data_IF_659331658334
#
_entry.id   IF_659331658334
#
_cell.length_a   1.000
_cell.length_b   1.000
_cell.length_c   1.000
_cell.angle_alpha   90.00
_cell.angle_beta   90.00
_cell.angle_gamma   90.00
#
_symmetry.space_group_name_H-M   'P 1'
#
loop_
_entity.id
_entity.type
_entity.pdbx_description
1 polymer ?
#
# COMPACT_ATOMS: atom_id res chain seq x y z
N UNK A 1 11.96 -14.16 22.02
CA UNK A 1 11.25 -13.16 22.70
C UNK A 1 10.21 -13.25 21.32
N UNK A 2 9.13 -13.12 21.19
CA UNK A 2 8.38 -13.22 20.18
C UNK A 2 8.37 -11.42 19.42
N UNK A 3 8.55 -11.89 18.22
CA UNK A 3 8.37 -10.58 17.91
C UNK A 3 7.34 -9.41 17.91
N UNK A 4 7.54 -8.65 18.47
CA UNK A 4 6.09 -7.25 18.29
C UNK A 4 5.08 -7.44 17.22
N UNK A 5 5.54 -8.18 16.16
CA UNK A 5 4.32 -7.86 14.88
C UNK A 5 3.88 -9.20 14.49
N UNK A 6 2.66 -9.30 13.58
CA UNK A 6 2.11 -10.57 13.66
C UNK A 6 2.91 -10.72 11.94
N UNK A 7 2.28 -12.20 11.48
CA UNK A 7 2.47 -12.25 9.85
C UNK A 7 2.27 -11.33 8.59
N UNK A 8 0.88 -11.08 8.80
CA UNK A 8 0.44 -10.01 8.33
C UNK A 8 1.01 -9.05 7.80
N UNK A 9 1.68 -8.17 9.33
CA UNK A 9 1.94 -6.85 9.24
C UNK A 9 3.58 -6.98 8.72
N UNK A 10 4.32 -7.79 8.56
CA UNK A 10 5.51 -8.71 8.18
C UNK A 10 5.34 -8.58 6.30
N UNK A 11 4.43 -9.41 6.29
CA UNK A 11 3.98 -9.76 4.77
C UNK A 11 3.66 -7.99 4.06
N UNK A 12 3.31 -6.84 4.95
CA UNK A 12 2.91 -5.38 4.12
C UNK A 12 4.09 -4.84 4.37
N UNK A 13 4.56 -5.31 5.44
CA UNK A 13 5.99 -4.40 5.04
C UNK A 13 7.17 -4.82 4.27
N UNK A 14 7.23 -5.84 3.65
CA UNK A 14 7.84 -6.35 3.10
C UNK A 14 7.99 -6.07 1.57
N UNK A 15 6.37 -6.21 1.53
CA UNK A 15 5.70 -5.42 0.20
C UNK A 15 5.93 -4.31 -0.54
N UNK A 16 5.72 -3.75 0.82
CA UNK A 16 5.91 -2.14 0.55
C UNK A 16 7.38 -1.67 0.27
N UNK A 17 8.18 -2.27 0.97
CA UNK A 17 9.99 -1.93 0.26
C UNK A 17 10.21 -2.86 -1.12
N UNK A 18 8.94 -3.20 -2.09
CA UNK A 18 9.18 -3.50 -3.05
C UNK A 18 8.38 -2.97 -4.41
N UNK A 19 7.93 -1.41 -3.61
CA UNK A 19 6.76 -0.99 -4.70
C UNK A 19 8.10 0.47 -4.41
N UNK A 20 8.28 0.67 -5.76
CA UNK A 20 9.53 1.93 -6.21
C UNK A 20 9.01 3.58 -6.30
N UNK A 21 9.38 3.91 -5.80
CA UNK A 21 9.08 5.46 -5.97
C UNK A 21 8.90 6.27 -7.48
N UNK A 22 7.85 6.81 -7.40
CA UNK A 22 7.49 7.57 -8.82
C UNK A 22 6.82 6.42 -9.74
N UNK A 23 6.87 5.11 -9.18
CA UNK A 23 6.15 3.58 -10.24
C UNK A 23 4.37 4.27 -10.58
N UNK A 24 3.90 3.14 -11.11
CA UNK A 24 2.28 2.60 -11.03
C UNK A 24 2.10 1.77 -10.19
N UNK A 25 1.04 1.79 -9.38
CA UNK A 25 1.04 -0.18 -8.95
C UNK A 25 -0.49 0.07 -8.86
N UNK A 26 -1.75 -1.01 -9.79
CA UNK A 26 -2.84 -1.16 -9.56
C UNK A 26 -2.99 -2.00 -8.32
N UNK A 27 -3.88 -1.28 -7.80
CA UNK A 27 -4.13 -2.19 -6.43
C UNK A 27 -5.72 -2.34 -6.12
N UNK A 28 -6.20 -3.59 -4.96
CA UNK A 28 -7.46 -3.65 -5.00
C UNK A 28 -7.56 -3.22 -3.50
N UNK A 29 -8.53 -3.88 -2.63
CA UNK A 29 -8.72 -3.39 -1.38
C UNK A 29 -7.69 -4.72 -0.38
N UNK A 30 -7.50 -4.61 1.30
CA UNK A 30 -6.98 -5.32 1.89
C UNK A 30 -5.31 -5.50 1.79
N UNK A 31 -4.27 -6.52 2.13
CA UNK A 31 -3.08 -6.33 2.45
C UNK A 31 -2.00 -5.67 1.10
N UNK A 32 -2.56 -5.59 0.02
CA UNK A 32 -1.81 -4.82 -1.50
C UNK A 32 -2.64 -3.43 -0.91
N UNK A 33 -3.42 -3.20 -0.49
CA UNK A 33 -4.08 -1.49 -0.17
C UNK A 33 -3.25 -1.38 0.98
N UNK A 34 -2.93 -1.66 1.96
CA UNK A 34 -2.25 -1.21 3.03
C UNK A 34 -0.69 -1.34 2.79
N UNK A 35 0.09 -2.52 1.92
CA UNK A 35 1.29 -2.09 1.49
C UNK A 35 1.56 -0.59 0.35
N UNK A 36 0.49 -0.63 -0.76
CA UNK A 36 0.60 0.84 -1.26
C UNK A 36 0.52 2.07 -0.36
N UNK A 37 -0.37 2.19 0.81
CA UNK A 37 -0.38 2.91 1.81
C UNK A 37 0.95 3.37 2.65
N UNK A 38 1.61 2.11 3.15
CA UNK A 38 2.89 1.96 3.69
C UNK A 38 4.10 2.75 3.19
N UNK A 39 4.02 2.09 1.07
CA UNK A 39 5.21 2.77 0.79
C UNK A 39 4.68 3.89 0.46
N UNK A 40 3.71 4.34 0.18
CA UNK A 40 3.62 6.23 0.55
C UNK A 40 3.87 7.03 1.11
N UNK A 41 3.53 6.35 2.73
CA UNK A 41 4.01 7.15 4.19
C UNK A 41 5.44 6.72 4.49
N UNK A 42 6.75 6.00 3.66
CA UNK A 42 7.57 5.98 3.86
C UNK A 42 8.92 6.16 2.71
N UNK A 43 8.99 4.70 1.92
CA UNK A 43 9.88 4.59 1.04
C UNK A 43 9.76 5.33 -0.29
N UNK A 44 8.45 5.08 -0.74
CA UNK A 44 8.00 5.42 -1.93
C UNK A 44 7.03 6.90 -2.25
N UNK A 45 7.00 7.87 -1.83
CA UNK A 45 5.82 8.92 -1.55
C UNK A 45 5.13 9.31 -2.80
N UNK A 46 6.36 9.01 -3.97
CA UNK A 46 5.38 9.62 -5.26
C UNK A 46 4.93 8.58 -5.90
N UNK A 47 4.74 7.46 -5.43
CA UNK A 47 3.56 6.28 -5.88
C UNK A 47 2.53 6.31 -5.93
N UNK A 48 2.20 6.51 -7.67
CA UNK A 48 0.65 6.28 -8.09
C UNK A 48 0.14 4.75 -8.05
N UNK A 49 -0.82 5.52 -7.23
CA UNK A 49 -1.98 4.14 -6.99
C UNK A 49 -2.99 4.38 -7.97
N UNK A 50 -3.71 3.28 -8.91
CA UNK A 50 -4.71 3.01 -9.15
C UNK A 50 -5.15 1.57 -8.83
N UNK A 51 -6.99 2.09 -8.73
CA UNK A 51 -7.98 1.32 -7.88
C UNK A 51 -8.23 0.79 -9.37
N UNK A 52 -9.15 -0.27 -9.09
CA UNK A 52 -9.54 -1.24 -9.96
C UNK A 52 -11.11 -0.83 -10.96
N UNK A 53 -11.97 0.24 -10.07
CA UNK A 53 -12.53 1.07 -10.25
C UNK A 53 -12.58 2.50 -10.81
N UNK A 54 -11.24 2.76 -11.26
CA UNK A 54 -10.97 4.22 -12.00
C UNK A 54 -10.30 4.87 -10.76
N UNK A 55 -10.24 4.65 -9.98
CA UNK A 55 -9.33 5.86 -8.34
C UNK A 55 -8.06 5.98 -8.88
N UNK A 56 -7.23 7.34 -9.02
CA UNK A 56 -5.84 7.54 -9.92
C UNK A 56 -5.56 8.31 -8.61
N UNK A 57 -4.38 7.80 -8.76
CA UNK A 57 -3.85 8.90 -7.55
C UNK A 57 -4.21 9.31 -6.62
N UNK A 58 -4.98 8.25 -5.79
CA UNK A 58 -5.51 8.68 -4.56
C UNK A 58 -4.17 8.80 -3.64
N UNK A 59 -4.40 9.95 -3.14
CA UNK A 59 -3.88 10.14 -1.53
C UNK A 59 -4.28 9.27 -0.53
N UNK A 60 -3.70 8.22 0.32
CA UNK A 60 -4.58 7.10 1.07
C UNK A 60 -4.42 7.73 2.50
N UNK A 61 -4.57 8.29 3.19
CA UNK A 61 -4.58 8.84 4.87
C UNK A 61 -4.99 8.09 5.35
N UNK A 62 -5.95 7.41 5.28
CA UNK A 62 -6.44 5.35 5.84
C UNK A 62 -6.80 4.97 4.76
N UNK A 63 -7.20 3.26 5.43
CA UNK A 63 -7.79 2.18 4.78
C UNK A 63 -8.92 2.78 4.23
N UNK A 64 -9.09 2.66 3.08
CA UNK A 64 -10.65 2.45 2.07
C UNK A 64 -11.52 1.00 2.71
N UNK A 65 -12.82 1.64 2.95
CA UNK A 65 -13.66 0.43 3.20
C UNK A 65 -13.98 -0.44 1.62
N UNK A 66 -13.74 0.76 0.71
CA UNK A 66 -14.06 -0.40 -0.93
C UNK A 66 -12.87 0.83 -1.38
N UNK A 67 -12.17 0.28 -2.92
CA UNK A 67 -11.91 1.08 -3.73
C UNK A 67 -12.67 0.94 -4.95
N UNK A 68 -13.73 1.18 -4.81
CA UNK A 68 -14.76 0.46 -6.22
C UNK A 68 -16.38 0.01 -5.10
#
# INVERSE_FOLDING_TARGET
MAPDYNMMELMISVAARYLEDGKTVAVGTGAPCAAAMLAQKTNAPDLVVIFEAGGVAPLLPEMPISVG
#
